data_IF_675216755233
#
_entry.id   IF_675216755233
#
_cell.length_a   1.000
_cell.length_b   1.000
_cell.length_c   1.000
_cell.angle_alpha   90.00
_cell.angle_beta   90.00
_cell.angle_gamma   90.00
#
_symmetry.space_group_name_H-M   'P 1'
#
loop_
_entity.id
_entity.type
_entity.pdbx_description
1 polymer ?
#
# COMPACT_ATOMS: atom_id res chain seq x y z
N UNK A 1 -4.06 1.24 -38.00
CA UNK A 1 -4.70 1.76 -36.24
C UNK A 1 -4.78 0.81 -35.46
N UNK A 2 -4.03 -0.39 -34.87
CA UNK A 2 -4.41 -1.34 -34.07
C UNK A 2 -4.97 -1.01 -32.52
N UNK A 3 -6.08 -0.84 -32.22
CA UNK A 3 -7.01 -0.55 -31.36
C UNK A 3 -6.30 -1.20 -29.83
N UNK A 4 -5.62 -0.28 -29.01
CA UNK A 4 -5.28 -0.72 -27.85
C UNK A 4 -6.76 -1.11 -26.48
N UNK A 5 -7.85 -1.30 -27.18
CA UNK A 5 -8.89 -1.86 -26.76
C UNK A 5 -9.00 -3.13 -25.92
N UNK A 6 -7.74 -4.46 -26.21
CA UNK A 6 -7.93 -5.62 -26.20
C UNK A 6 -7.37 -6.38 -24.95
N UNK A 7 -6.39 -5.31 -24.80
CA UNK A 7 -5.11 -6.07 -23.39
C UNK A 7 -5.66 -6.73 -22.17
N UNK A 8 -6.91 -5.39 -21.25
CA UNK A 8 -7.26 -5.91 -20.21
C UNK A 8 -8.80 -5.80 -20.22
N UNK A 9 -9.86 -7.14 -20.95
CA UNK A 9 -11.16 -6.72 -20.11
C UNK A 9 -10.91 -6.70 -19.14
N UNK A 10 -11.55 -5.52 -18.75
CA UNK A 10 -11.93 -4.89 -17.49
C UNK A 10 -12.95 -5.37 -16.54
N UNK A 11 -12.57 -6.52 -15.60
CA UNK A 11 -14.09 -7.37 -15.38
C UNK A 11 -14.96 -6.48 -15.69
N UNK A 12 -16.46 -6.53 -16.18
CA UNK A 12 -17.67 -5.64 -16.36
C UNK A 12 -18.27 -5.57 -15.38
N UNK A 13 -17.78 -6.37 -14.02
CA UNK A 13 -18.20 -6.01 -12.93
C UNK A 13 -17.94 -5.10 -11.95
N UNK A 14 -16.56 -4.99 -12.42
CA UNK A 14 -15.95 -3.63 -11.64
C UNK A 14 -16.21 -2.40 -11.79
N UNK A 15 -16.50 -1.61 -10.58
CA UNK A 15 -17.02 -0.38 -10.34
C UNK A 15 -15.76 0.19 -10.83
N UNK A 16 -16.43 1.38 -11.77
CA UNK A 16 -15.61 2.03 -12.67
C UNK A 16 -15.70 2.91 -11.54
N UNK A 17 -14.09 4.10 -10.81
CA UNK A 17 -13.83 4.87 -10.02
C UNK A 17 -14.02 6.40 -10.76
N UNK A 18 -13.44 6.52 -11.95
CA UNK A 18 -13.55 7.74 -12.47
C UNK A 18 -13.06 7.35 -14.25
N UNK A 19 -13.63 8.30 -15.02
CA UNK A 19 -13.37 8.59 -16.57
C UNK A 19 -13.32 9.62 -16.83
N UNK A 20 -11.87 10.05 -17.30
CA UNK A 20 -11.45 11.40 -17.76
C UNK A 20 -11.45 11.46 -18.82
N UNK A 21 -11.53 12.60 -19.75
CA UNK A 21 -11.42 12.88 -21.16
C UNK A 21 -10.67 14.10 -20.97
N UNK A 22 -9.40 13.78 -21.65
CA UNK A 22 -8.26 14.94 -21.96
C UNK A 22 -8.40 14.91 -24.03
N UNK A 23 -8.21 16.19 -23.73
CA UNK A 23 -8.15 16.83 -25.47
C UNK A 23 -6.79 17.27 -25.53
N UNK A 24 -6.10 16.72 -26.69
CA UNK A 24 -4.44 17.17 -26.56
C UNK A 24 -4.54 17.50 -28.36
N UNK A 25 -3.87 18.80 -28.69
CA UNK A 25 -3.59 18.98 -29.89
C UNK A 25 -1.90 18.85 -29.87
N UNK A 26 -1.90 18.18 -30.96
CA UNK A 26 -0.05 17.78 -31.36
C UNK A 26 0.64 19.21 -32.05
N UNK A 27 1.59 19.02 -32.03
CA UNK A 27 2.24 20.13 -32.84
C UNK A 27 1.88 20.04 -34.28
N UNK A 28 1.29 19.23 -34.58
CA UNK A 28 0.67 18.99 -36.05
C UNK A 28 -0.61 19.55 -35.87
N UNK A 29 -1.24 19.86 -35.84
CA UNK A 29 -2.78 20.32 -35.46
C UNK A 29 -3.34 19.16 -35.63
N UNK A 30 -3.16 17.62 -34.95
CA UNK A 30 -4.05 16.77 -35.03
C UNK A 30 -4.57 17.13 -33.17
N UNK A 31 -5.93 16.71 -33.24
CA UNK A 31 -6.75 16.35 -32.08
C UNK A 31 -7.01 15.14 -31.70
N UNK A 32 -5.99 14.76 -30.52
CA UNK A 32 -6.42 13.37 -29.73
C UNK A 32 -7.08 13.45 -28.74
N UNK A 33 -8.30 12.79 -28.53
CA UNK A 33 -9.24 12.35 -27.32
C UNK A 33 -8.41 11.24 -26.82
N UNK A 34 -7.90 11.84 -25.64
CA UNK A 34 -7.46 10.83 -24.57
C UNK A 34 -8.47 10.15 -23.23
N UNK A 35 -9.38 8.69 -23.32
CA UNK A 35 -10.11 8.72 -22.04
C UNK A 35 -9.54 7.67 -21.43
N UNK A 36 -8.92 8.33 -19.44
CA UNK A 36 -8.58 7.43 -18.79
C UNK A 36 -9.47 7.12 -17.94
N UNK A 37 -9.50 5.50 -17.81
CA UNK A 37 -10.68 5.03 -16.81
C UNK A 37 -9.92 4.46 -15.95
N UNK A 38 -10.02 4.59 -14.70
CA UNK A 38 -10.18 3.87 -13.39
C UNK A 38 -10.61 2.70 -12.64
N UNK A 39 -10.24 1.52 -12.68
CA UNK A 39 -11.55 0.48 -12.14
C UNK A 39 -10.49 -0.05 -10.69
N UNK A 40 -11.83 -0.36 -9.91
CA UNK A 40 -11.41 -1.14 -8.53
C UNK A 40 -11.16 -2.47 -8.62
N UNK A 41 -10.26 -2.76 -7.91
CA UNK A 41 -9.43 -3.94 -8.36
C UNK A 41 -10.00 -5.09 -7.19
N UNK A 42 -10.13 -6.32 -6.95
CA UNK A 42 -10.61 -7.40 -6.02
C UNK A 42 -9.01 -8.47 -6.09
N UNK A 43 -8.16 -8.29 -7.15
CA UNK A 43 -6.92 -9.71 -7.42
C UNK A 43 -5.63 -8.45 -7.10
N UNK A 44 -5.56 -7.36 -6.24
CA UNK A 44 -4.31 -6.81 -5.72
C UNK A 44 -3.62 -7.72 -4.41
N UNK A 45 -2.65 -8.11 -4.65
CA UNK A 45 -1.97 -9.15 -3.49
C UNK A 45 -1.45 -8.16 -2.44
N UNK A 46 -1.65 -8.75 -0.89
CA UNK A 46 -0.92 -8.55 0.07
C UNK A 46 0.73 -8.61 0.35
N UNK A 47 1.06 -8.76 -0.83
CA UNK A 47 2.24 -10.17 -0.76
C UNK A 47 2.89 -10.66 0.05
N UNK A 48 2.32 -10.71 1.53
CA UNK A 48 2.48 -12.02 2.63
C UNK A 48 2.96 -13.12 1.95
N UNK A 49 4.14 -13.69 2.71
CA UNK A 49 4.26 -14.81 2.16
C UNK A 49 3.06 -16.03 3.58
N UNK A 50 2.61 -15.57 4.36
CA UNK A 50 1.51 -16.00 5.16
C UNK A 50 0.26 -16.36 4.09
N UNK A 51 0.04 -15.42 3.41
CA UNK A 51 -1.36 -15.17 2.71
C UNK A 51 -1.17 -16.61 1.51
N UNK A 52 -2.12 -17.66 1.82
CA UNK A 52 -1.90 -18.19 0.76
C UNK A 52 -3.85 -18.43 -0.47
N UNK A 53 -4.35 -16.99 0.19
CA UNK A 53 -5.71 -16.50 -0.54
C UNK A 53 -5.26 -15.61 -2.06
N UNK A 54 -4.28 -14.91 -1.53
CA UNK A 54 -3.73 -13.92 -2.46
C UNK A 54 -2.73 -14.73 -3.82
N UNK A 55 -2.03 -15.73 -2.92
CA UNK A 55 -1.23 -16.85 -4.18
C UNK A 55 -2.15 -17.54 -5.01
N UNK A 56 -3.14 -17.68 -4.67
CA UNK A 56 -3.84 -18.56 -5.69
C UNK A 56 -5.10 -17.77 -6.93
N UNK A 57 -5.20 -16.17 -6.30
CA UNK A 57 -5.81 -15.80 -7.09
C UNK A 57 -4.63 -14.56 -8.03
N UNK A 58 -3.23 -15.00 -8.05
CA UNK A 58 -2.47 -14.18 -9.00
C UNK A 58 -2.56 -14.54 -9.89
N UNK A 59 -2.97 -13.86 -11.23
CA UNK A 59 -2.56 -13.58 -12.49
C UNK A 59 -1.66 -14.67 -13.12
N UNK A 60 -1.51 -15.72 -13.93
CA UNK A 60 -0.12 -16.60 -14.34
C UNK A 60 0.85 -15.64 -15.01
N UNK A 61 0.64 -14.43 -15.56
CA UNK A 61 1.10 -13.61 -16.37
C UNK A 61 2.01 -12.75 -15.44
N UNK A 62 1.96 -13.08 -13.73
CA UNK A 62 3.11 -12.51 -12.92
C UNK A 62 3.87 -13.23 -12.37
N UNK A 63 3.57 -14.16 -12.85
CA UNK A 63 5.27 -15.15 -12.68
C UNK A 63 6.21 -15.34 -13.49
N UNK A 64 6.36 -13.96 -14.06
CA UNK A 64 7.65 -14.18 -14.83
C UNK A 64 8.37 -12.88 -14.54
N UNK A 65 8.43 -12.04 -13.73
CA UNK A 65 9.14 -10.55 -13.42
C UNK A 65 9.43 -9.63 -12.48
N UNK A 66 8.03 -10.34 -11.53
CA UNK A 66 8.19 -9.83 -10.14
C UNK A 66 7.83 -10.71 -8.90
N UNK A 67 8.82 -11.52 -7.51
CA UNK A 67 8.35 -12.29 -6.87
C UNK A 67 7.37 -11.35 -5.94
N UNK A 68 5.86 -12.54 -6.47
CA UNK A 68 4.42 -12.21 -5.75
C UNK A 68 4.32 -12.26 -4.60
N UNK A 69 5.61 -12.21 -3.56
CA UNK A 69 5.69 -12.22 -1.92
C UNK A 69 6.98 -11.50 -1.70
N UNK A 70 6.83 -10.30 -1.64
CA UNK A 70 8.23 -9.66 -0.84
C UNK A 70 8.29 -9.52 0.15
N UNK A 71 6.81 -9.63 1.36
CA UNK A 71 6.82 -9.60 2.83
C UNK A 71 7.09 -11.22 3.20
N UNK A 72 7.71 -11.09 3.91
CA UNK A 72 8.39 -12.37 5.21
C UNK A 72 7.25 -13.12 5.25
N UNK A 73 7.10 -14.49 5.78
CA UNK A 73 6.09 -15.20 6.78
C UNK A 73 6.44 -14.85 7.79
N UNK A 74 7.77 -14.68 8.47
CA UNK A 74 8.24 -14.50 9.78
C UNK A 74 8.65 -13.09 9.80
N UNK A 75 8.10 -12.32 9.81
CA UNK A 75 8.21 -10.90 10.19
C UNK A 75 9.29 -10.66 11.60
N UNK A 76 10.00 -9.37 11.73
CA UNK A 76 11.12 -9.63 12.64
C UNK A 76 10.18 -8.93 14.06
N UNK A 77 10.50 -9.80 15.50
CA UNK A 77 9.78 -9.69 16.22
C UNK A 77 10.47 -8.74 16.99
N UNK A 78 9.79 -7.97 17.70
CA UNK A 78 10.21 -7.06 19.23
C UNK A 78 9.70 -7.44 20.49
N UNK A 79 9.93 -6.76 21.61
CA UNK A 79 9.25 -7.01 22.98
C UNK A 79 7.95 -6.93 22.38
N UNK A 80 7.42 -5.97 21.24
CA UNK A 80 6.02 -5.24 22.10
C UNK A 80 5.18 -5.68 20.99
N UNK A 81 5.81 -6.23 20.25
CA UNK A 81 5.47 -7.89 18.59
C UNK A 81 6.15 -8.62 18.88
N UNK A 82 5.88 -9.55 19.57
CA UNK A 82 6.56 -10.81 19.85
C UNK A 82 5.97 -11.94 19.00
N UNK A 83 5.16 -11.73 18.11
CA UNK A 83 4.97 -12.62 16.78
C UNK A 83 5.40 -12.21 15.66
N UNK A 84 5.70 -11.13 15.75
CA UNK A 84 6.61 -9.95 14.34
C UNK A 84 5.11 -9.24 14.12
N UNK A 85 5.80 -8.51 12.75
CA UNK A 85 5.34 -7.29 12.40
C UNK A 85 5.54 -6.66 11.14
N UNK A 86 4.43 -6.51 10.24
CA UNK A 86 4.75 -5.58 8.97
C UNK A 86 4.50 -3.96 9.38
N UNK A 87 4.84 -3.16 8.78
CA UNK A 87 5.13 -1.62 9.24
C UNK A 87 4.33 -0.83 7.92
N UNK A 88 3.29 0.05 8.22
CA UNK A 88 2.91 0.60 7.20
C UNK A 88 2.89 2.23 7.76
N UNK A 89 4.36 2.93 7.09
CA UNK A 89 4.64 4.05 7.89
C UNK A 89 3.20 5.17 6.46
N UNK A 90 2.93 6.35 7.15
CA UNK A 90 2.58 7.32 6.56
C UNK A 90 3.35 8.08 6.09
N UNK A 91 2.70 9.05 5.19
CA UNK A 91 3.92 10.51 4.52
C UNK A 91 4.87 10.89 5.18
N UNK A 92 4.06 11.91 6.53
CA UNK A 92 5.06 12.10 7.48
C UNK A 92 6.27 11.42 8.18
N UNK A 93 6.03 10.31 8.33
CA UNK A 93 7.02 9.39 8.39
C UNK A 93 8.29 9.13 7.94
N UNK A 94 7.81 8.96 6.32
CA UNK A 94 9.13 8.89 5.14
C UNK A 94 9.65 10.47 4.90
N UNK A 95 8.74 11.46 5.05
CA UNK A 95 9.05 12.91 4.86
C UNK A 95 9.89 13.10 5.98
N UNK A 96 10.01 13.14 7.40
CA UNK A 96 11.09 13.56 8.35
C UNK A 96 12.21 12.20 8.53
N UNK A 97 11.75 11.15 8.64
CA UNK A 97 12.57 9.62 8.58
C UNK A 97 13.28 9.37 7.55
N UNK A 98 13.23 9.83 6.66
CA UNK A 98 13.71 8.33 5.90
C UNK A 98 14.99 8.08 5.52
N UNK A 99 15.94 8.96 6.20
CA UNK A 99 17.27 8.42 6.65
C UNK A 99 17.23 7.21 7.39
N UNK A 100 16.29 6.92 8.42
CA UNK A 100 16.03 6.17 9.67
C UNK A 100 15.90 4.62 9.01
N UNK A 101 14.78 4.78 7.25
CA UNK A 101 14.20 3.99 6.55
C UNK A 101 15.79 3.29 6.03
N UNK A 102 16.59 3.79 5.51
CA UNK A 102 17.67 3.48 5.03
C UNK A 102 18.52 2.30 5.74
N UNK A 103 18.58 2.74 6.87
CA UNK A 103 19.46 1.87 7.68
C UNK A 103 19.11 0.16 7.54
N UNK A 104 20.49 -0.35 7.38
CA UNK A 104 19.95 -1.91 6.85
C UNK A 104 19.29 -2.30 7.66
N UNK A 105 19.65 -2.84 8.71
CA UNK A 105 18.32 -3.52 9.69
C UNK A 105 17.73 -3.05 10.34
N UNK A 106 17.53 -1.53 10.48
CA UNK A 106 16.14 -0.75 11.01
C UNK A 106 14.65 -1.54 10.81
N UNK A 107 14.26 -1.01 9.27
CA UNK A 107 13.00 -1.34 8.92
C UNK A 107 13.24 -2.80 7.75
N UNK A 108 12.35 -3.52 7.94
CA UNK A 108 12.05 -5.07 7.10
C UNK A 108 10.78 -5.22 6.96
N UNK A 109 10.47 -5.63 6.17
CA UNK A 109 8.78 -5.80 5.73
C UNK A 109 7.86 -4.97 5.73
N UNK A 110 8.18 -3.90 5.09
CA UNK A 110 7.66 -2.59 5.07
C UNK A 110 6.30 -2.70 3.46
N UNK A 111 5.35 -1.83 4.44
CA UNK A 111 4.19 -1.74 3.18
C UNK A 111 3.95 -0.28 2.94
N UNK A 112 4.53 -0.21 1.41
CA UNK A 112 4.46 1.37 1.53
C UNK A 112 2.75 1.72 1.00
N UNK A 113 2.41 2.41 0.87
CA UNK A 113 1.02 2.16 0.26
C UNK A 113 0.93 3.24 -1.13
N UNK A 114 -0.06 3.61 -1.88
CA UNK A 114 0.61 4.13 -2.66
C UNK A 114 -0.08 5.66 -2.57
N UNK A 115 -1.16 5.38 -1.96
CA UNK A 115 -1.77 6.94 -1.48
C UNK A 115 -0.14 7.60 -0.87
N UNK A 116 0.51 6.89 0.45
CA UNK A 116 1.76 7.62 0.63
C UNK A 116 3.10 7.78 -0.10
N UNK A 117 3.51 6.92 -1.23
CA UNK A 117 4.09 7.12 -2.36
C UNK A 117 3.71 8.16 -3.48
N UNK A 118 2.32 8.45 -3.46
CA UNK A 118 2.09 9.75 -4.34
C UNK A 118 2.67 10.64 -3.71
N UNK A 119 1.99 11.18 -2.26
CA UNK A 119 1.80 12.22 -1.42
C UNK A 119 3.76 12.88 -1.43
N UNK A 120 4.25 11.71 -1.38
CA UNK A 120 5.84 12.14 -0.66
C UNK A 120 6.04 12.53 -2.12
N UNK A 121 5.92 11.72 -3.36
CA UNK A 121 6.23 12.09 -4.80
C UNK A 121 5.78 13.88 -5.10
N UNK A 122 5.16 13.96 -4.32
CA UNK A 122 4.18 15.75 -4.37
C UNK A 122 5.08 16.79 -3.80
N UNK A 123 5.08 16.15 -2.53
CA UNK A 123 5.73 17.37 -1.77
C UNK A 123 7.81 16.86 -1.64
N UNK A 124 8.12 15.79 -2.11
CA UNK A 124 9.76 16.25 -2.26
C UNK A 124 9.90 14.36 -3.23
N UNK A 125 10.22 14.88 -4.27
CA UNK A 125 11.08 14.37 -5.71
C UNK A 125 12.17 13.55 -5.49
N UNK A 126 13.42 14.25 -4.61
CA UNK A 126 14.35 13.51 -4.10
C UNK A 126 13.79 12.38 -3.13
N UNK A 127 13.10 12.67 -2.19
CA UNK A 127 12.71 11.44 -1.21
C UNK A 127 11.86 10.65 -1.67
N UNK A 128 11.05 10.81 -3.15
CA UNK A 128 10.55 9.91 -3.56
C UNK A 128 11.22 8.89 -4.58
N UNK A 129 12.17 9.37 -5.09
CA UNK A 129 13.60 8.60 -5.65
C UNK A 129 13.61 7.50 -4.38
N UNK A 130 15.02 8.11 -3.52
CA UNK A 130 15.04 7.34 -2.18
C UNK A 130 13.73 6.44 -2.39
N UNK A 131 12.52 6.66 -1.54
CA UNK A 131 11.76 5.43 -1.55
C UNK A 131 12.34 4.47 -2.33
N UNK A 132 11.53 4.77 -3.73
CA UNK A 132 11.40 3.69 -4.60
C UNK A 132 13.23 3.05 -4.71
N UNK A 133 14.15 3.82 -4.40
CA UNK A 133 15.06 2.53 -4.28
C UNK A 133 15.06 1.63 -3.31
N UNK A 134 14.62 1.76 -2.32
CA UNK A 134 14.00 1.30 -1.21
C UNK A 134 13.25 -0.04 -1.62
N UNK A 135 12.17 0.35 -2.70
CA UNK A 135 11.42 -1.04 -3.10
C UNK A 135 11.75 -1.95 -3.82
N UNK A 136 12.76 -1.60 -4.41
CA UNK A 136 13.73 -2.21 -5.34
C UNK A 136 14.74 -3.05 -4.45
N UNK A 137 15.32 -2.70 -3.41
CA UNK A 137 15.96 -3.31 -2.50
C UNK A 137 15.32 -4.95 -1.92
N UNK A 138 15.64 -6.10 -2.64
CA UNK A 138 15.44 -7.09 -1.73
C UNK A 138 15.39 -8.02 -0.42
N UNK A 139 16.58 -7.32 -0.05
CA UNK A 139 17.14 -7.50 1.47
C UNK A 139 16.03 -6.58 2.26
N UNK A 140 15.64 -5.73 2.35
CA UNK A 140 14.76 -4.69 2.96
C UNK A 140 13.19 -5.41 2.91
N UNK A 141 13.06 -5.95 1.99
CA UNK A 141 11.31 -6.13 1.54
C UNK A 141 10.35 -5.10 1.98
N UNK A 142 10.42 -3.92 0.79
CA UNK A 142 9.90 -3.00 0.70
C UNK A 142 8.45 -3.17 -0.20
N UNK A 143 7.32 -3.51 -0.22
CA UNK A 143 6.04 -4.00 -0.74
C UNK A 143 5.53 -2.53 -1.24
N UNK A 144 5.02 -2.05 -2.77
CA UNK A 144 4.10 -1.34 -3.10
C UNK A 144 2.70 -1.65 -2.72
N UNK A 145 1.82 -1.17 -1.94
CA UNK A 145 0.55 -1.83 -1.65
C UNK A 145 -0.45 -0.64 -2.81
N UNK A 146 -1.04 -1.29 -3.32
CA UNK A 146 -1.84 0.06 -4.72
C UNK A 146 -3.28 0.12 -4.14
N UNK A 147 -3.16 0.36 -2.39
CA UNK A 147 -4.69 0.83 -1.84
C UNK A 147 -5.67 1.42 -2.17
N UNK A 148 -5.39 2.61 -2.92
CA UNK A 148 -6.82 2.89 -3.72
C UNK A 148 -7.36 2.65 -5.13
N UNK A 149 -6.76 1.50 -5.52
CA UNK A 149 -7.16 0.56 -6.72
C UNK A 149 -7.78 -0.67 -5.87
N UNK A 150 -7.73 -1.11 -5.01
CA UNK A 150 -8.13 -2.50 -4.37
C UNK A 150 -9.25 -1.77 -3.30
N UNK A 151 -10.22 -2.77 -3.82
CA UNK A 151 -11.72 -2.41 -3.54
C UNK A 151 -12.60 -2.37 -2.07
N UNK A 152 -11.48 -3.04 -1.28
CA UNK A 152 -11.50 -3.18 0.44
C UNK A 152 -10.84 -1.98 1.05
N UNK A 153 -10.04 -1.56 -0.16
CA UNK A 153 -9.00 -0.16 0.72
C UNK A 153 -8.97 1.02 0.01
N UNK A 154 -10.43 0.91 -0.79
CA UNK A 154 -10.32 2.46 -1.67
C UNK A 154 -11.36 3.03 -0.79
N UNK A 155 -10.89 4.71 -0.67
CA UNK A 155 -11.58 5.36 0.03
C UNK A 155 -12.24 6.92 -0.34
N UNK A 156 -13.26 6.52 -0.50
CA UNK A 156 -14.51 8.01 -1.28
C UNK A 156 -13.88 9.42 -0.13
N UNK A 157 -13.68 10.19 -1.40
CA UNK A 157 -13.39 11.71 -0.40
C UNK A 157 -14.74 11.99 -0.08
N UNK A 158 -14.94 12.28 1.47
CA UNK A 158 -16.22 13.23 2.11
C UNK A 158 -16.40 14.54 1.59
N UNK A 159 -17.48 14.77 1.81
CA UNK A 159 -17.80 16.36 1.31
C UNK A 159 -17.36 17.18 2.38
N UNK A 160 -16.02 18.11 2.15
CA UNK A 160 -16.38 18.80 2.90
C UNK A 160 -14.42 18.51 3.65
N UNK A 161 -14.21 17.24 3.12
CA UNK A 161 -12.84 16.93 3.83
C UNK A 161 -11.52 17.29 3.25
N UNK A 162 -10.85 17.64 3.83
CA UNK A 162 -9.57 17.81 3.09
C UNK A 162 -8.67 16.57 2.20
N UNK A 163 -7.85 16.79 1.39
CA UNK A 163 -7.07 15.51 1.24
C UNK A 163 -6.32 15.19 1.70
N UNK A 164 -5.62 15.85 2.52
CA UNK A 164 -4.93 15.26 3.89
C UNK A 164 -5.88 13.84 4.76
N UNK A 165 -6.74 14.81 5.12
CA UNK A 165 -7.44 13.88 5.99
C UNK A 165 -8.02 12.79 4.92
N UNK A 166 -8.74 12.83 3.86
CA UNK A 166 -8.65 11.41 3.22
C UNK A 166 -7.45 10.99 3.60
N UNK A 167 -6.42 10.98 3.28
CA UNK A 167 -5.30 10.27 2.92
C UNK A 167 -4.90 9.56 4.31
N UNK A 168 -5.09 10.32 5.53
CA UNK A 168 -5.10 9.50 6.72
C UNK A 168 -5.86 8.27 6.91
N UNK A 169 -7.17 8.75 6.41
CA UNK A 169 -8.11 7.81 6.42
C UNK A 169 -7.88 6.45 5.88
N UNK A 170 -7.45 7.01 4.38
CA UNK A 170 -6.91 5.80 3.56
C UNK A 170 -5.96 5.09 4.28
N UNK A 171 -4.90 5.53 4.89
CA UNK A 171 -4.08 4.94 5.03
C UNK A 171 -4.45 3.81 6.92
N UNK A 172 -5.13 4.61 7.70
CA UNK A 172 -5.76 3.70 8.40
C UNK A 172 -7.10 2.74 8.41
N UNK A 173 -7.28 2.85 7.25
CA UNK A 173 -8.29 1.57 6.14
C UNK A 173 -7.40 0.97 5.80
N UNK A 174 -6.31 0.60 5.44
CA UNK A 174 -5.64 0.15 4.62
C UNK A 174 -5.10 -0.89 5.69
N UNK A 175 -4.11 0.17 6.82
CA UNK A 175 -3.74 -1.26 7.91
C UNK A 175 -4.90 -1.86 8.59
N UNK A 176 -6.36 -1.65 8.70
CA UNK A 176 -6.77 -2.31 9.59
C UNK A 176 -7.13 -3.66 8.62
N UNK A 177 -7.18 -3.63 7.01
CA UNK A 177 -7.72 -4.64 6.35
C UNK A 177 -6.43 -5.53 6.25
N UNK A 178 -5.44 -4.71 6.51
CA UNK A 178 -4.35 -5.53 6.45
C UNK A 178 -4.55 -7.10 7.68
N UNK A 179 -4.22 -6.08 8.24
CA UNK A 179 -4.60 -6.97 9.71
C UNK A 179 -5.42 -7.95 9.76
N UNK A 180 -6.70 -7.56 9.46
CA UNK A 180 -8.21 -8.23 9.19
C UNK A 180 -7.70 -9.74 8.46
N UNK A 181 -7.19 -9.10 7.32
CA UNK A 181 -6.82 -10.19 5.89
C UNK A 181 -5.88 -11.40 6.35
N UNK A 182 -4.77 -10.63 7.16
CA UNK A 182 -3.84 -11.90 7.06
C UNK A 182 -4.57 -12.49 8.61
N UNK A 183 -4.92 -12.47 9.42
CA UNK A 183 -5.46 -13.42 10.38
C UNK A 183 -6.46 -14.19 10.17
N UNK A 184 -7.42 -13.28 9.15
CA UNK A 184 -8.38 -14.66 8.14
C UNK A 184 -7.15 -15.45 7.46
N UNK A 185 -6.12 -15.29 7.05
CA UNK A 185 -5.39 -16.10 6.01
C UNK A 185 -4.27 -17.05 6.91
N UNK A 186 -4.02 -16.73 8.24
CA UNK A 186 -3.68 -17.76 10.01
C UNK A 186 -4.35 -18.58 10.04
N UNK A 187 -5.64 -17.96 10.15
CA UNK A 187 -6.94 -19.23 10.85
C UNK A 187 -7.29 -20.01 10.71
N UNK A 188 -6.86 -20.94 8.94
CA UNK A 188 -6.96 -22.52 9.11
C UNK A 188 -6.08 -22.78 9.50
N UNK A 189 -4.70 -22.42 9.81
CA UNK A 189 -3.32 -23.15 10.51
C UNK A 189 -3.65 -23.14 11.56
N UNK A 190 -4.47 -23.74 12.40
CA UNK A 190 -4.93 -23.78 13.33
C UNK A 190 -4.78 -23.04 15.00
N UNK A 191 -4.86 -23.18 15.94
CA UNK A 191 -4.98 -21.95 17.13
C UNK A 191 -3.55 -22.05 17.63
N UNK A 192 -2.89 -22.89 17.08
CA UNK A 192 -0.84 -22.30 17.11
C UNK A 192 0.04 -21.35 16.23
N UNK A 193 -0.81 -20.80 15.11
CA UNK A 193 -0.40 -20.17 14.51
C UNK A 193 -0.74 -19.10 15.09
N UNK A 194 0.07 -17.89 14.85
CA UNK A 194 0.49 -17.08 15.21
C UNK A 194 0.50 -15.83 14.42
N UNK A 195 -0.42 -14.89 14.32
CA UNK A 195 -0.46 -13.75 13.36
C UNK A 195 0.40 -12.80 13.42
N UNK A 196 1.09 -11.84 12.23
CA UNK A 196 1.83 -11.05 12.94
C UNK A 196 1.02 -9.72 13.14
N UNK A 197 1.29 -8.35 13.87
CA UNK A 197 0.74 -7.22 13.85
C UNK A 197 1.34 -6.77 12.76
N UNK A 198 0.08 -5.74 12.93
CA UNK A 198 0.25 -4.58 11.03
C UNK A 198 0.41 -3.32 12.32
N UNK A 199 1.58 -2.48 12.01
CA UNK A 199 1.74 -1.35 12.53
C UNK A 199 1.96 0.00 11.98
N UNK A 200 1.06 0.97 12.16
CA UNK A 200 1.11 2.25 11.70
C UNK A 200 1.94 3.27 12.25
N UNK A 201 2.68 3.36 11.33
CA UNK A 201 4.34 4.64 11.88
C UNK A 201 3.18 6.02 11.54
N UNK A 202 3.66 7.03 12.50
CA UNK A 202 3.21 7.97 11.88
C UNK A 202 3.56 9.21 13.01
N UNK A 203 4.00 10.14 12.43
CA UNK A 203 4.35 11.47 13.59
C UNK A 203 3.48 12.28 13.53
N UNK A 204 1.89 11.91 12.96
CA UNK A 204 0.84 12.74 13.07
C UNK A 204 0.27 12.45 14.53
N UNK A 205 0.10 13.53 16.06
CA UNK A 205 -0.59 13.04 17.01
C UNK A 205 -1.89 12.49 16.58
N UNK A 206 -3.19 13.48 15.84
CA UNK A 206 -4.09 13.52 15.50
C UNK A 206 -4.68 12.48 14.71
N UNK A 207 -3.54 11.87 13.79
CA UNK A 207 -3.62 10.49 12.79
C UNK A 207 -3.80 8.89 14.27
N UNK A 208 -2.94 9.18 14.86
CA UNK A 208 -2.19 8.21 16.14
C UNK A 208 -3.47 8.22 16.60
N UNK A 209 -4.32 9.40 17.14
CA UNK A 209 -5.18 9.31 17.98
C UNK A 209 -6.35 8.49 16.91
N UNK A 210 -6.32 8.92 16.21
CA UNK A 210 -7.89 8.55 15.16
C UNK A 210 -7.68 6.67 14.67
N UNK A 211 -5.94 6.42 14.76
CA UNK A 211 -5.74 4.84 14.44
C UNK A 211 -6.77 4.25 16.19
N UNK A 212 -5.94 4.88 17.27
CA UNK A 212 -6.24 4.25 18.73
C UNK A 212 -7.96 3.77 18.38
N UNK A 213 -8.58 5.22 18.26
CA UNK A 213 -10.35 4.75 18.38
C UNK A 213 -10.58 4.04 17.70
N UNK A 214 -9.96 3.58 16.36
CA UNK A 214 -10.40 2.65 15.13
C UNK A 214 -9.53 1.01 15.67
N UNK A 215 -8.88 1.24 16.57
CA UNK A 215 -8.23 -0.33 16.93
C UNK A 215 -6.83 -0.61 16.18
N UNK A 216 -6.33 0.32 15.71
CA UNK A 216 -5.18 0.10 15.15
C UNK A 216 -4.14 0.51 15.93
N UNK A 217 -2.67 -0.43 15.87
CA UNK A 217 -1.53 -0.48 16.42
C UNK A 217 -1.04 0.64 15.77
N UNK A 218 -0.82 2.00 16.29
CA UNK A 218 0.12 2.93 15.90
C UNK A 218 1.07 3.28 16.82
N UNK A 219 2.10 3.59 16.43
CA UNK A 219 3.48 4.50 16.82
C UNK A 219 3.71 5.38 16.09
N UNK A 220 4.53 6.51 17.37
CA UNK A 220 5.35 7.58 16.43
C UNK A 220 6.79 6.74 16.55
N UNK A 221 7.45 7.58 14.84
CA UNK A 221 9.07 7.06 14.73
C UNK A 221 9.84 6.94 15.64
N UNK A 222 10.08 7.85 16.05
CA UNK A 222 10.82 7.66 17.35
C UNK A 222 10.73 6.71 18.60
N UNK A 223 9.35 6.24 18.79
CA UNK A 223 8.91 5.30 19.96
C UNK A 223 9.20 4.47 19.29
N UNK A 224 9.62 3.87 17.78
CA UNK A 224 9.12 2.77 17.04
C UNK A 224 10.76 2.25 16.71
N UNK A 225 11.81 3.33 16.77
CA UNK A 225 13.36 3.34 16.80
C UNK A 225 14.52 3.29 18.55
N UNK A 226 13.49 3.68 19.46
CA UNK A 226 13.94 3.58 20.73
C UNK A 226 14.11 1.89 21.48
#
# INVERSE_FOLDING_TARGET
>A
MTSLKRAYAADPSAPNLSSKVYVRSTKSGKVQKIVREVYLRQDIPCSSKLCTACLSTAPTDYHQKVPPFVLSDRPAATKAFPNGHYIIPDTNAFLTGMDVFEVETAFQDVIVLQTVLEEVKNRSLPLYHRLISLTKNEDKRFYVFFNDFRMETYVVRDQGETINDRNDRAVRKAVKWYQEHLEQAVKPRGKSAKCPAVVMISDDRDNLRKAKADSISGLALGNYVA
#
